data_IF_978305067860
#
_entry.id   IF_978305067860
#
_cell.length_a   1.000
_cell.length_b   1.000
_cell.length_c   1.000
_cell.angle_alpha   90.00
_cell.angle_beta   90.00
_cell.angle_gamma   90.00
#
_symmetry.space_group_name_H-M   'P 1'
#
loop_
_entity.id
_entity.type
_entity.pdbx_description
1 polymer ?
#
# COMPACT_ATOMS: atom_id res chain seq x y z
N UNK A 1 -19.32 25.14 18.06
CA UNK A 1 -19.42 23.14 18.37
C UNK A 1 -18.43 22.81 17.56
N UNK A 2 -18.04 21.96 17.70
CA UNK A 2 -16.65 21.39 17.03
C UNK A 2 -16.57 20.66 15.72
N UNK A 3 -15.66 20.86 14.92
CA UNK A 3 -15.35 19.92 13.53
C UNK A 3 -14.23 19.65 13.80
N UNK A 4 -14.09 18.34 14.53
CA UNK A 4 -12.74 17.81 14.91
C UNK A 4 -12.93 16.28 14.74
N UNK A 5 -13.29 15.90 13.25
CA UNK A 5 -12.85 14.27 12.85
C UNK A 5 -12.73 14.31 11.02
N UNK A 6 -11.30 14.03 10.77
CA UNK A 6 -10.57 13.57 9.79
C UNK A 6 -9.13 13.79 9.83
N UNK A 7 -8.62 13.06 10.85
CA UNK A 7 -7.23 13.23 10.67
C UNK A 7 -6.96 12.19 11.65
N UNK A 8 -7.89 11.15 12.04
CA UNK A 8 -7.37 10.43 13.51
C UNK A 8 -7.48 8.70 13.06
N UNK A 9 -6.86 8.53 12.00
CA UNK A 9 -7.56 7.32 11.13
C UNK A 9 -6.59 6.25 11.29
N UNK A 10 -5.19 6.43 11.28
CA UNK A 10 -4.20 5.37 11.81
C UNK A 10 -4.51 5.48 13.49
N UNK A 11 -4.83 6.19 13.82
CA UNK A 11 -5.06 6.40 15.76
C UNK A 11 -6.54 5.85 15.80
N UNK A 12 -7.45 5.74 14.98
CA UNK A 12 -8.98 5.43 15.27
C UNK A 12 -9.23 3.53 15.12
N UNK A 13 -8.33 2.59 14.77
CA UNK A 13 -8.37 1.37 15.21
C UNK A 13 -8.02 0.76 16.71
N UNK A 14 -7.20 1.34 17.17
CA UNK A 14 -7.27 1.25 18.74
C UNK A 14 -8.26 1.70 19.24
N UNK A 15 -8.75 3.03 19.08
CA UNK A 15 -10.26 3.60 19.82
C UNK A 15 -11.13 3.16 19.88
N UNK A 16 -11.69 2.00 18.54
CA UNK A 16 -12.99 1.58 18.44
C UNK A 16 -12.92 0.39 19.62
N UNK A 17 -11.76 -0.25 19.88
CA UNK A 17 -11.79 -1.36 20.89
C UNK A 17 -11.62 -1.12 22.52
N UNK A 18 -11.19 0.00 22.46
CA UNK A 18 -11.51 0.16 23.81
C UNK A 18 -13.17 0.84 24.28
N UNK A 19 -13.91 1.27 23.16
CA UNK A 19 -15.15 1.62 23.19
C UNK A 19 -16.13 0.73 23.89
N UNK A 20 -15.80 -0.98 23.13
CA UNK A 20 -16.60 -2.43 22.87
C UNK A 20 -16.15 -3.26 24.55
N UNK A 21 -14.99 -2.78 25.40
CA UNK A 21 -14.53 -3.23 26.41
C UNK A 21 -15.10 -2.28 27.26
N UNK A 22 -15.23 -0.86 27.53
CA UNK A 22 -16.67 -0.09 28.31
C UNK A 22 -17.70 -0.25 28.13
N UNK A 23 -18.28 -0.86 27.21
CA UNK A 23 -20.00 -1.05 27.15
C UNK A 23 -20.02 -2.31 27.80
N UNK A 24 -19.04 -3.24 28.56
CA UNK A 24 -19.41 -4.18 29.07
C UNK A 24 -19.41 -3.79 31.00
N UNK A 25 -19.48 -3.14 30.76
CA UNK A 25 -19.39 -2.10 32.61
C UNK A 25 -20.64 -1.27 32.86
N UNK A 26 -21.60 -1.76 31.72
CA UNK A 26 -22.69 -0.65 31.91
C UNK A 26 -24.06 -1.52 31.71
N UNK A 27 -24.03 -2.94 32.15
CA UNK A 27 -24.96 -4.10 32.58
C UNK A 27 -25.17 -4.58 33.88
N UNK A 28 -26.45 -4.58 34.06
CA UNK A 28 -26.74 -5.11 35.47
C UNK A 28 -26.33 -6.83 35.52
N UNK A 29 -25.67 -6.48 37.19
CA UNK A 29 -25.12 -7.58 37.75
C UNK A 29 -25.46 -9.04 37.46
N UNK A 30 -27.13 -9.03 37.10
CA UNK A 30 -27.73 -10.10 37.19
C UNK A 30 -27.61 -11.15 35.67
N UNK A 31 -27.45 -10.19 34.72
CA UNK A 31 -27.01 -10.75 33.51
C UNK A 31 -25.70 -11.26 32.94
N UNK A 32 -24.41 -11.57 34.09
CA UNK A 32 -23.36 -11.72 33.85
C UNK A 32 -23.51 -13.15 34.14
N UNK A 33 -23.95 -13.95 34.88
CA UNK A 33 -23.97 -15.24 35.24
C UNK A 33 -24.54 -16.17 34.20
N UNK A 34 -25.84 -15.70 33.34
CA UNK A 34 -25.97 -16.53 32.38
C UNK A 34 -25.45 -16.99 30.78
N UNK A 35 -24.23 -15.58 30.78
CA UNK A 35 -23.58 -16.01 29.61
C UNK A 35 -22.34 -16.35 29.90
N UNK A 36 -21.81 -16.06 31.27
CA UNK A 36 -20.49 -16.75 31.69
C UNK A 36 -20.72 -18.97 31.53
N UNK A 37 -21.61 -18.76 31.99
CA UNK A 37 -22.24 -20.49 31.55
C UNK A 37 -22.25 -20.67 30.23
N UNK A 38 -22.54 -19.97 29.12
CA UNK A 38 -22.77 -20.22 28.09
C UNK A 38 -21.17 -20.54 27.18
N UNK A 39 -20.26 -19.69 27.49
CA UNK A 39 -18.66 -19.29 27.38
C UNK A 39 -18.35 -20.74 27.84
N UNK A 40 -18.20 -21.17 29.30
CA UNK A 40 -17.61 -22.17 29.46
C UNK A 40 -18.21 -23.41 28.90
N UNK A 41 -18.81 -23.56 28.20
CA UNK A 41 -19.53 -25.01 26.75
C UNK A 41 -19.08 -25.04 26.30
N UNK A 42 -18.16 -23.50 25.73
CA UNK A 42 -17.52 -24.21 24.18
C UNK A 42 -16.20 -24.34 24.50
N UNK A 43 -15.49 -24.08 26.15
CA UNK A 43 -14.25 -24.02 25.74
C UNK A 43 -14.08 -25.35 26.53
N UNK A 44 -14.83 -26.79 26.18
CA UNK A 44 -14.62 -27.91 26.97
C UNK A 44 -15.02 -28.74 25.12
N UNK A 45 -15.14 -27.92 24.32
CA UNK A 45 -14.91 -29.40 22.80
C UNK A 45 -13.60 -29.39 22.32
N UNK A 46 -12.61 -28.35 22.47
CA UNK A 46 -10.94 -28.07 22.01
C UNK A 46 -10.25 -29.09 22.66
N UNK A 47 -10.83 -29.88 23.50
CA UNK A 47 -9.41 -31.00 24.00
C UNK A 47 -9.89 -32.41 22.90
N UNK A 48 -9.26 -32.51 21.50
CA UNK A 48 -9.07 -33.74 21.15
C UNK A 48 -9.04 -33.98 19.53
N UNK A 49 -7.90 -32.85 19.20
CA UNK A 49 -7.49 -33.52 17.45
C UNK A 49 -5.75 -32.98 17.97
N UNK A 50 -5.07 -33.60 18.49
CA UNK A 50 -3.62 -33.43 18.64
C UNK A 50 -3.32 -34.63 17.81
N UNK A 51 -3.26 -33.76 16.72
CA UNK A 51 -2.37 -35.12 15.17
C UNK A 51 -2.44 -35.11 13.67
N UNK A 52 -1.85 -33.36 13.88
CA UNK A 52 -1.12 -33.19 12.41
C UNK A 52 -0.80 -32.26 12.70
N UNK A 53 0.40 -31.11 13.36
CA UNK A 53 1.22 -29.82 13.49
C UNK A 53 2.30 -30.27 12.18
N UNK A 54 1.92 -29.88 11.01
CA UNK A 54 3.07 -29.02 9.94
C UNK A 54 3.39 -27.95 10.87
N UNK A 55 4.23 -28.06 10.77
CA UNK A 55 4.39 -25.84 11.30
C UNK A 55 4.70 -24.96 9.62
N UNK A 56 3.95 -24.44 9.87
CA UNK A 56 4.08 -23.48 8.59
C UNK A 56 4.85 -22.44 8.94
N UNK A 57 6.35 -22.84 8.87
CA UNK A 57 7.41 -21.75 9.03
C UNK A 57 7.42 -21.11 7.58
N UNK A 58 7.30 -19.59 7.57
CA UNK A 58 7.67 -18.87 6.65
C UNK A 58 9.25 -18.80 6.73
N UNK A 59 9.91 -20.23 5.84
CA UNK A 59 11.23 -19.78 5.23
C UNK A 59 11.70 -19.03 4.63
N UNK A 60 12.20 -18.04 5.29
CA UNK A 60 13.02 -16.77 3.82
C UNK A 60 14.09 -17.52 3.08
N UNK A 61 13.72 -18.02 1.79
CA UNK A 61 14.60 -18.41 1.09
C UNK A 61 14.87 -17.52 0.03
N UNK A 62 15.78 -16.84 -0.28
CA UNK A 62 16.36 -16.56 -1.35
C UNK A 62 17.61 -16.06 -1.26
N UNK A 63 18.70 -17.03 -1.86
CA UNK A 63 20.07 -16.90 -2.28
C UNK A 63 20.23 -15.56 -2.61
N UNK A 64 21.62 -14.76 -2.59
CA UNK A 64 22.50 -14.12 -3.35
C UNK A 64 22.79 -14.91 -4.53
N UNK A 65 21.69 -14.06 -5.62
CA UNK A 65 21.98 -14.61 -7.21
C UNK A 65 22.53 -13.22 -7.58
N UNK A 66 24.01 -13.24 -8.12
CA UNK A 66 24.28 -12.24 -8.63
C UNK A 66 23.94 -12.75 -10.35
N UNK A 67 23.14 -11.71 -10.91
CA UNK A 67 22.37 -11.79 -12.35
C UNK A 67 23.02 -11.06 -13.42
N UNK A 68 23.35 -11.39 -14.17
CA UNK A 68 23.81 -11.43 -15.51
C UNK A 68 22.53 -10.85 -16.42
N UNK A 69 23.02 -9.71 -16.68
CA UNK A 69 22.01 -8.34 -17.43
C UNK A 69 22.05 -9.47 -19.42
N UNK A 70 21.42 -10.36 -19.67
CA UNK A 70 20.93 -10.19 -20.79
C UNK A 70 20.12 -9.58 -21.37
N UNK A 71 20.48 -7.87 -21.54
CA UNK A 71 20.06 -7.23 -22.31
C UNK A 71 19.47 -7.25 -23.42
N UNK A 72 19.07 -8.26 -24.37
CA UNK A 72 18.90 -8.27 -25.72
C UNK A 72 17.33 -8.35 -26.14
N UNK A 73 16.36 -8.88 -24.71
CA UNK A 73 15.04 -8.82 -25.60
C UNK A 73 13.77 -8.41 -23.91
N UNK A 74 14.49 -8.03 -23.38
CA UNK A 74 13.50 -7.51 -22.04
C UNK A 74 12.77 -6.29 -22.51
N UNK A 75 11.57 -6.39 -21.61
CA UNK A 75 10.55 -4.92 -22.12
C UNK A 75 10.60 -4.85 -20.44
N UNK A 76 10.67 -3.06 -20.09
CA UNK A 76 10.62 -2.55 -18.97
C UNK A 76 9.50 -2.07 -18.83
N UNK A 77 9.03 -1.98 -17.94
CA UNK A 77 7.22 -1.75 -16.63
C UNK A 77 7.92 -1.03 -15.75
N UNK A 78 7.67 -0.03 -15.68
CA UNK A 78 7.55 1.26 -14.52
C UNK A 78 5.96 0.81 -13.72
N UNK A 79 5.80 0.73 -12.20
CA UNK A 79 4.91 0.72 -11.57
C UNK A 79 5.13 1.78 -10.55
N UNK A 80 3.96 2.54 -10.71
CA UNK A 80 3.67 3.42 -9.14
C UNK A 80 2.64 3.17 -8.54
N UNK A 81 2.05 3.40 -7.32
CA UNK A 81 0.69 3.18 -6.80
C UNK A 81 0.82 4.55 -5.64
N UNK A 82 -0.39 4.68 -5.19
CA UNK A 82 -0.97 5.45 -3.51
C UNK A 82 -0.31 6.71 -4.17
N UNK A 83 -0.97 7.27 -5.51
CA UNK A 83 -0.50 8.65 -5.97
C UNK A 83 -1.12 9.86 -5.15
N UNK A 84 -2.40 9.57 -4.47
CA UNK A 84 -3.35 10.06 -3.61
C UNK A 84 -3.06 11.74 -4.00
N UNK A 85 -3.58 11.84 -5.35
CA UNK A 85 -3.33 12.69 -5.94
C UNK A 85 -4.70 14.03 -5.59
N UNK A 86 -4.41 15.11 -5.27
CA UNK A 86 -5.29 16.47 -5.00
C UNK A 86 -5.10 17.32 -6.13
N UNK A 87 -5.93 17.65 -6.94
CA UNK A 87 -6.02 18.18 -8.01
C UNK A 87 -6.09 19.98 -7.20
N UNK A 88 -5.13 21.04 -7.68
CA UNK A 88 -4.76 22.08 -7.17
C UNK A 88 -6.04 23.01 -7.38
N UNK A 89 -7.16 22.82 -7.69
CA UNK A 89 -8.48 23.26 -7.81
C UNK A 89 -9.14 22.84 -6.64
N UNK A 90 -9.12 21.97 -5.86
CA UNK A 90 -9.84 21.49 -4.92
C UNK A 90 -8.95 22.01 -3.35
N UNK A 91 -8.38 23.36 -3.50
CA UNK A 91 -7.56 23.23 -2.35
C UNK A 91 -7.13 25.06 -2.37
N UNK A 92 -7.45 25.83 -2.01
CA UNK A 92 -6.75 26.86 -1.69
C UNK A 92 -5.96 27.70 -0.53
N UNK A 93 -5.48 26.32 -0.63
CA UNK A 93 -4.02 26.25 0.54
C UNK A 93 -3.83 27.14 2.13
N UNK A 94 -5.79 26.93 2.30
CA UNK A 94 -6.32 28.00 3.52
C UNK A 94 -6.02 26.81 4.78
N UNK A 95 -6.15 27.75 6.15
CA UNK A 95 -5.87 26.75 7.25
C UNK A 95 -6.93 25.69 7.05
N UNK A 96 -7.72 25.62 6.39
CA UNK A 96 -8.18 24.06 6.92
C UNK A 96 -7.68 22.67 5.96
N UNK A 97 -7.01 23.22 4.58
CA UNK A 97 -6.06 22.19 3.91
C UNK A 97 -4.33 22.39 4.79
N UNK A 98 -4.18 23.20 5.64
CA UNK A 98 -2.96 22.82 6.27
C UNK A 98 -3.39 21.93 7.23
N UNK A 99 -4.44 21.64 8.02
CA UNK A 99 -4.81 20.53 8.58
C UNK A 99 -4.84 19.66 8.78
N UNK A 100 -5.36 19.50 7.35
CA UNK A 100 -5.21 18.20 6.47
C UNK A 100 -4.42 17.44 6.12
N UNK A 101 -3.50 18.36 5.69
CA UNK A 101 -1.81 17.97 5.20
C UNK A 101 -0.92 17.41 6.44
N UNK A 102 -0.83 18.25 7.51
CA UNK A 102 -0.75 17.99 9.38
C UNK A 102 -1.27 16.07 9.92
N UNK A 103 -2.37 15.57 8.96
CA UNK A 103 -3.00 14.99 9.66
C UNK A 103 -2.97 13.50 8.30
N UNK A 104 -2.15 13.93 7.42
CA UNK A 104 -2.71 13.08 6.19
C UNK A 104 -1.12 11.77 6.47
N UNK A 105 -1.30 11.57 7.03
CA UNK A 105 -0.38 10.29 7.85
C UNK A 105 0.94 10.15 6.53
N UNK A 106 1.72 11.03 6.38
CA UNK A 106 3.15 11.22 5.94
C UNK A 106 2.58 11.47 4.51
N UNK A 107 1.36 11.60 3.95
CA UNK A 107 0.94 12.23 2.69
C UNK A 107 1.78 13.61 2.44
N UNK A 108 2.10 13.78 1.17
CA UNK A 108 2.54 14.68 0.10
C UNK A 108 1.47 14.93 -0.55
N UNK A 109 0.27 16.18 -0.33
CA UNK A 109 -0.87 16.24 -1.20
C UNK A 109 -0.20 17.78 -1.93
N UNK A 110 0.68 18.69 -1.19
CA UNK A 110 1.12 19.77 -1.70
C UNK A 110 2.01 19.81 -3.40
N UNK A 111 2.93 18.71 -3.03
CA UNK A 111 3.97 18.55 -4.66
C UNK A 111 3.33 17.44 -5.25
N UNK A 112 2.30 17.02 -5.10
CA UNK A 112 1.43 16.09 -5.78
C UNK A 112 1.71 16.43 -7.62
N UNK A 113 1.35 17.56 -8.04
CA UNK A 113 1.75 17.78 -9.23
C UNK A 113 2.93 17.71 -9.78
N UNK A 114 3.86 18.41 -9.27
CA UNK A 114 5.48 18.27 -9.18
C UNK A 114 5.83 16.73 -9.76
N UNK A 115 5.55 15.37 -8.78
CA UNK A 115 5.80 14.43 -8.80
C UNK A 115 5.00 13.93 -9.90
N UNK A 116 4.56 14.34 -10.90
CA UNK A 116 3.23 13.96 -11.85
C UNK A 116 4.57 14.64 -13.06
N UNK A 117 4.67 15.86 -12.98
CA UNK A 117 5.56 16.33 -14.08
C UNK A 117 6.96 16.22 -14.10
N UNK A 118 7.62 15.28 -12.61
CA UNK A 118 9.39 15.01 -12.63
C UNK A 118 8.89 13.42 -13.24
N UNK A 119 7.46 12.89 -13.07
CA UNK A 119 7.79 11.02 -13.64
C UNK A 119 7.53 11.40 -15.08
N UNK A 120 6.72 12.38 -15.63
CA UNK A 120 6.88 12.76 -17.69
C UNK A 120 8.43 13.13 -18.06
N UNK A 121 8.90 13.89 -17.31
CA UNK A 121 10.12 14.79 -17.96
C UNK A 121 11.39 13.17 -17.60
N UNK A 122 11.15 12.30 -16.76
CA UNK A 122 12.25 11.46 -16.24
C UNK A 122 11.41 9.94 -17.15
N UNK A 123 10.78 9.92 -17.84
CA UNK A 123 10.17 8.72 -18.90
C UNK A 123 10.49 10.12 -20.19
N UNK A 124 10.37 11.34 -19.97
CA UNK A 124 11.05 11.89 -21.51
C UNK A 124 12.35 11.66 -21.61
N UNK A 125 13.40 11.81 -20.86
CA UNK A 125 14.79 11.69 -20.50
C UNK A 125 15.35 10.12 -20.71
N UNK A 126 14.51 9.16 -20.11
CA UNK A 126 14.44 7.80 -20.79
C UNK A 126 14.39 7.44 -22.27
N UNK A 127 12.96 8.09 -22.77
CA UNK A 127 12.92 7.99 -24.52
C UNK A 127 14.44 8.20 -24.87
N UNK A 128 14.98 9.67 -24.82
CA UNK A 128 16.25 9.99 -25.22
C UNK A 128 17.36 9.05 -25.17
N UNK A 129 17.60 8.30 -24.30
CA UNK A 129 18.68 7.54 -24.01
C UNK A 129 18.22 5.40 -25.02
N UNK A 130 16.97 5.57 -25.45
CA UNK A 130 16.37 4.36 -25.57
C UNK A 130 16.33 3.73 -24.54
N UNK A 131 15.76 3.96 -22.96
CA UNK A 131 15.63 3.73 -22.21
C UNK A 131 13.88 3.56 -21.45
N UNK A 132 13.08 4.45 -22.37
CA UNK A 132 11.69 4.36 -21.78
C UNK A 132 11.15 3.47 -21.83
N UNK A 133 10.38 3.03 -20.75
CA UNK A 133 9.54 1.80 -20.28
C UNK A 133 8.61 1.70 -21.44
N UNK A 134 8.10 0.60 -21.48
CA UNK A 134 6.91 0.51 -22.86
C UNK A 134 5.86 0.46 -22.04
N UNK A 135 5.64 0.62 -20.90
CA UNK A 135 4.05 0.99 -20.14
C UNK A 135 4.67 1.32 -18.75
N UNK A 136 3.94 2.49 -18.55
CA UNK A 136 3.45 2.66 -16.65
C UNK A 136 2.15 2.17 -15.81
N UNK A 137 2.16 1.17 -15.11
CA UNK A 137 0.91 0.59 -14.27
C UNK A 137 1.01 1.60 -13.34
N UNK A 138 -0.23 1.79 -12.54
CA UNK A 138 -0.84 3.17 -11.71
C UNK A 138 -2.02 1.93 -11.02
N UNK A 139 -1.08 1.69 -9.66
CA UNK A 139 -1.75 0.23 -9.18
C UNK A 139 -2.68 0.77 -7.94
N UNK A 140 -3.63 1.74 -8.11
CA UNK A 140 -4.69 1.96 -6.92
C UNK A 140 -3.76 3.24 -6.20
N UNK A 141 -5.03 3.70 -5.67
CA UNK A 141 -5.23 5.07 -4.61
C UNK A 141 -4.34 6.28 -5.39
N UNK A 142 -5.29 6.43 -6.44
CA UNK A 142 -4.84 7.61 -7.85
C UNK A 142 -5.09 8.84 -6.98
N UNK A 143 -6.21 9.02 -6.34
CA UNK A 143 -6.79 9.95 -6.03
C UNK A 143 -6.33 10.53 -4.30
N UNK A 144 -7.00 11.36 -4.02
CA UNK A 144 -7.05 11.68 -2.22
C UNK A 144 -8.26 11.11 -1.50
N UNK A 145 -9.39 11.18 -2.58
CA UNK A 145 -10.44 10.36 -1.84
C UNK A 145 -11.37 10.29 -2.84
N UNK A 146 -11.57 10.13 -3.72
CA UNK A 146 -12.26 10.08 -5.19
C UNK A 146 -12.73 11.27 -5.85
N UNK A 147 -12.12 12.25 -5.64
CA UNK A 147 -12.70 13.27 -6.34
C UNK A 147 -12.49 13.12 -7.93
N UNK A 148 -14.05 13.44 -8.64
CA UNK A 148 -13.85 13.55 -10.04
C UNK A 148 -13.07 14.26 -10.98
N UNK A 149 -12.63 15.25 -9.99
CA UNK A 149 -11.39 16.54 -10.56
C UNK A 149 -10.29 15.96 -10.96
N UNK A 150 -9.79 15.20 -9.63
CA UNK A 150 -8.52 14.89 -9.63
C UNK A 150 -8.25 13.38 -10.48
N UNK A 151 -9.53 12.97 -10.84
CA UNK A 151 -9.40 11.40 -11.76
C UNK A 151 -8.98 12.57 -13.13
N UNK A 152 -9.80 13.34 -13.50
CA UNK A 152 -9.83 14.05 -15.09
C UNK A 152 -7.85 14.89 -15.00
N UNK A 153 -7.85 15.56 -14.12
CA UNK A 153 -6.31 15.99 -13.52
C UNK A 153 -5.24 14.83 -14.58
N UNK A 154 -5.60 13.61 -13.52
CA UNK A 154 -4.38 12.20 -13.56
C UNK A 154 -5.00 11.58 -15.25
N UNK A 155 -5.50 12.12 -15.61
CA UNK A 155 -6.24 11.44 -17.15
C UNK A 155 -5.09 12.26 -18.21
N UNK A 156 -4.96 13.91 -17.62
CA UNK A 156 -4.26 14.61 -18.57
C UNK A 156 -2.85 14.42 -18.38
N UNK A 157 -2.50 13.65 -17.11
CA UNK A 157 -0.83 13.58 -17.06
C UNK A 157 -0.84 12.40 -17.73
N UNK A 158 -1.47 10.98 -18.18
CA UNK A 158 -1.70 9.38 -18.35
C UNK A 158 -1.53 10.03 -20.03
N UNK A 159 -2.10 11.11 -20.41
CA UNK A 159 -2.35 11.20 -21.81
C UNK A 159 -0.75 11.99 -22.20
N UNK A 160 -0.14 12.77 -21.78
CA UNK A 160 0.88 13.33 -21.98
C UNK A 160 1.96 12.46 -21.94
N UNK A 161 2.23 11.09 -21.21
CA UNK A 161 2.82 10.07 -20.85
C UNK A 161 2.59 8.93 -22.08
N UNK A 162 1.54 8.94 -22.50
CA UNK A 162 1.14 7.97 -23.91
C UNK A 162 1.88 8.57 -25.46
N UNK A 163 1.04 10.23 -25.36
CA UNK A 163 2.21 11.03 -26.06
C UNK A 163 3.28 11.02 -26.29
N UNK A 164 4.23 10.30 -25.19
CA UNK A 164 5.83 9.79 -25.55
C UNK A 164 5.85 8.77 -25.34
N UNK A 165 4.97 7.65 -26.06
CA UNK A 165 5.03 6.04 -26.31
C UNK A 165 4.99 5.45 -25.36
N UNK A 166 4.72 5.39 -24.05
CA UNK A 166 4.46 4.30 -23.13
C UNK A 166 3.35 4.33 -22.70
N UNK A 167 2.44 3.47 -23.03
CA UNK A 167 1.75 2.81 -22.63
C UNK A 167 0.61 2.87 -21.29
N UNK A 168 -0.24 3.34 -20.53
CA UNK A 168 -1.02 3.40 -19.54
C UNK A 168 -1.60 2.92 -19.29
N UNK A 169 -1.61 1.60 -17.89
CA UNK A 169 -2.41 1.10 -17.21
C UNK A 169 -2.90 1.13 -16.13
N UNK A 170 -4.04 1.67 -15.41
CA UNK A 170 -4.25 2.04 -14.31
C UNK A 170 -5.71 0.52 -13.65
N UNK A 171 -5.41 0.80 -12.70
CA UNK A 171 -6.78 -0.05 -11.44
C UNK A 171 -6.93 1.26 -10.19
N UNK A 172 -7.74 0.64 -10.04
CA UNK A 172 -8.43 1.91 -8.69
C UNK A 172 -8.00 1.15 -7.52
N UNK A 173 -8.11 2.30 -6.34
CA UNK A 173 -7.37 1.74 -4.86
C UNK A 173 -8.85 1.85 -4.10
N UNK A 174 -8.78 1.79 -3.02
CA UNK A 174 -9.95 1.88 -1.90
C UNK A 174 -10.69 3.38 -1.58
N UNK A 175 -9.50 4.15 -2.40
CA UNK A 175 -10.14 5.63 -1.82
C UNK A 175 -10.74 6.30 -3.50
N UNK A 176 -10.58 5.45 -4.85
CA UNK A 176 -11.34 6.34 -5.81
C UNK A 176 -12.47 6.18 -6.09
N UNK A 177 -12.95 5.35 -5.94
CA UNK A 177 -14.42 5.09 -6.12
C UNK A 177 -15.43 5.27 -5.15
N UNK A 178 -16.42 5.78 -5.42
CA UNK A 178 -18.27 6.45 -4.50
C UNK A 178 -17.11 6.59 -2.94
N UNK A 179 -16.05 7.19 -3.06
CA UNK A 179 -15.48 7.66 -1.41
C UNK A 179 -16.77 8.60 -1.25
N UNK A 180 -17.22 8.43 0.04
CA UNK A 180 -18.15 9.61 0.56
C UNK A 180 -17.07 10.92 1.48
N UNK A 181 -15.80 10.43 1.09
CA UNK A 181 -14.65 11.96 1.28
C UNK A 181 -14.04 13.09 0.71
N UNK A 182 -15.01 12.81 -0.97
CA UNK A 182 -14.17 13.62 -1.57
C UNK A 182 -14.38 15.02 -1.71
N UNK A 183 -14.00 15.65 -1.59
CA UNK A 183 -14.03 16.82 -0.98
C UNK A 183 -12.67 17.88 -1.44
N UNK A 184 -13.54 19.20 -1.44
CA UNK A 184 -12.39 20.53 -1.42
C UNK A 184 -12.50 21.44 -0.32
N UNK A 185 -11.15 21.99 -0.47
CA UNK A 185 -10.60 23.32 0.98
C UNK A 185 -11.00 24.25 0.86
N UNK A 186 -11.64 25.13 1.45
CA UNK A 186 -11.93 26.81 0.95
C UNK A 186 -11.61 27.46 2.51
N UNK A 187 -11.03 28.36 2.87
CA UNK A 187 -10.37 28.71 3.94
C UNK A 187 -10.46 27.84 4.92
N UNK A 188 -11.53 27.91 6.26
CA UNK A 188 -11.47 26.94 7.04
C UNK A 188 -13.05 26.24 7.37
N UNK A 189 -13.14 26.03 5.71
CA UNK A 189 -14.16 24.75 5.26
C UNK A 189 -13.95 23.67 4.85
N UNK A 190 -14.53 22.90 4.71
CA UNK A 190 -14.17 21.60 3.89
C UNK A 190 -15.77 21.35 3.39
N UNK A 191 -15.82 21.20 1.94
CA UNK A 191 -17.26 21.20 0.86
C UNK A 191 -17.21 20.13 0.21
N UNK A 192 -18.11 19.04 0.23
CA UNK A 192 -18.16 17.91 -0.98
C UNK A 192 -18.12 18.15 -1.83
N UNK A 193 -17.39 17.50 -2.63
CA UNK A 193 -17.13 17.66 -4.54
C UNK A 193 -17.98 16.14 -5.03
N UNK A 194 -17.70 16.24 -6.40
CA UNK A 194 -18.03 15.06 -7.12
C UNK A 194 -17.25 13.92 -7.07
N UNK A 195 -17.96 12.94 -6.68
CA UNK A 195 -17.18 11.43 -6.57
C UNK A 195 -17.68 11.50 -8.21
N UNK A 196 -16.15 9.77 -8.28
CA UNK A 196 -16.12 8.97 -9.31
C UNK A 196 -16.92 7.92 -8.81
N UNK A 197 -17.91 7.62 -10.18
CA UNK A 197 -18.45 6.37 -9.96
C UNK A 197 -17.29 5.24 -10.73
N UNK A 198 -18.02 3.78 -10.70
CA UNK A 198 -17.10 2.65 -11.48
C UNK A 198 -17.32 3.05 -12.74
N UNK A 199 -18.47 3.74 -12.94
CA UNK A 199 -18.52 3.89 -14.67
C UNK A 199 -17.78 5.32 -15.09
N UNK A 200 -17.71 6.17 -14.08
CA UNK A 200 -16.79 7.31 -14.64
C UNK A 200 -15.02 7.17 -14.41
N UNK A 201 -14.57 6.01 -13.49
CA UNK A 201 -13.39 6.06 -13.83
C UNK A 201 -13.79 4.75 -15.32
N UNK A 202 -13.89 4.09 -15.54
CA UNK A 202 -14.04 2.78 -16.59
C UNK A 202 -13.91 4.21 -17.79
N UNK A 203 -14.60 5.13 -17.71
CA UNK A 203 -14.67 6.32 -19.07
C UNK A 203 -13.78 7.05 -19.02
N UNK A 204 -13.34 7.77 -17.74
CA UNK A 204 -12.16 8.62 -17.90
C UNK A 204 -11.22 7.95 -18.35
N UNK A 205 -10.47 6.61 -17.75
CA UNK A 205 -9.19 5.73 -18.36
C UNK A 205 -9.74 4.76 -19.27
N UNK A 206 -10.58 5.46 -20.25
CA UNK A 206 -10.88 4.13 -21.07
C UNK A 206 -9.72 4.06 -21.88
N UNK A 207 -8.86 4.81 -22.07
CA UNK A 207 -7.40 4.95 -22.66
C UNK A 207 -6.43 4.29 -22.18
N UNK A 208 -6.82 4.08 -21.02
CA UNK A 208 -5.38 4.04 -19.94
C UNK A 208 -6.13 2.65 -19.88
N UNK A 209 -6.08 1.36 -20.28
CA UNK A 209 -5.93 0.07 -20.67
C UNK A 209 -7.48 -0.34 -20.78
N UNK A 210 -8.50 0.10 -20.23
CA UNK A 210 -10.21 -0.46 -20.48
C UNK A 210 -10.54 -0.11 -21.61
N UNK A 211 -10.48 0.88 -22.40
CA UNK A 211 -11.14 0.19 -24.06
C UNK A 211 -10.38 -0.52 -25.03
N UNK A 212 -8.92 -0.97 -24.65
CA UNK A 212 -7.61 -1.46 -25.02
C UNK A 212 -7.41 -2.53 -24.31
N UNK A 213 -8.07 -3.17 -23.16
CA UNK A 213 -8.14 -4.68 -22.66
C UNK A 213 -8.43 -5.61 -24.00
N UNK A 214 -7.55 -6.92 -23.66
CA UNK A 214 -7.79 -8.56 -24.37
C UNK A 214 -9.29 -9.01 -23.70
N UNK A 215 -9.59 -8.61 -22.49
CA UNK A 215 -10.75 -9.14 -21.54
C UNK A 215 -10.76 -8.48 -20.77
N UNK A 216 -12.31 -8.07 -20.36
CA UNK A 216 -12.65 -7.50 -19.34
C UNK A 216 -13.23 -8.39 -17.61
N UNK A 217 -13.43 -8.22 -17.05
CA UNK A 217 -14.37 -8.84 -15.92
C UNK A 217 -15.54 -8.24 -15.93
N UNK A 218 -17.12 -8.31 -16.18
CA UNK A 218 -18.09 -7.89 -16.11
C UNK A 218 -18.47 -7.69 -14.40
N UNK A 219 -17.89 -8.16 -13.26
CA UNK A 219 -18.17 -8.13 -12.39
C UNK A 219 -17.46 -6.87 -11.66
N UNK A 220 -16.42 -6.78 -12.13
CA UNK A 220 -15.34 -5.33 -10.90
C UNK A 220 -14.62 -4.62 -13.00
N UNK A 221 -13.91 -3.61 -11.82
CA UNK A 221 -13.14 -2.87 -13.21
C UNK A 221 -11.37 -3.55 -12.86
N UNK A 222 -11.56 -4.52 -13.18
CA UNK A 222 -10.46 -5.65 -13.53
C UNK A 222 -10.31 -6.03 -14.63
N UNK A 223 -9.25 -6.52 -15.69
CA UNK A 223 -9.19 -6.82 -17.17
C UNK A 223 -7.67 -6.95 -17.39
N UNK A 224 -7.88 -7.66 -18.77
CA UNK A 224 -6.30 -8.06 -18.87
C UNK A 224 -5.79 -7.36 -20.22
N UNK A 225 -4.73 -6.76 -20.21
CA UNK A 225 -3.79 -6.34 -20.86
C UNK A 225 -2.23 -7.26 -21.24
N UNK A 226 -2.42 -6.92 -22.68
CA UNK A 226 -1.66 -7.48 -23.31
C UNK A 226 0.07 -6.73 -23.44
N UNK A 227 0.78 -7.43 -22.99
CA UNK A 227 2.35 -6.22 -23.15
C UNK A 227 2.94 -6.81 -24.33
N UNK A 228 3.25 -8.47 -24.37
CA UNK A 228 4.12 -9.20 -25.42
C UNK A 228 3.22 -10.46 -25.73
N UNK A 229 3.31 -11.23 -26.84
CA UNK A 229 3.04 -12.10 -27.45
C UNK A 229 2.90 -13.18 -26.28
N UNK A 230 4.05 -13.04 -25.47
CA UNK A 230 3.84 -14.14 -24.28
C UNK A 230 3.21 -13.66 -22.85
N UNK A 231 3.43 -12.48 -22.51
CA UNK A 231 3.38 -11.68 -21.27
C UNK A 231 1.55 -10.61 -21.31
N UNK A 232 0.85 -11.29 -20.50
CA UNK A 232 -0.15 -10.44 -20.10
C UNK A 232 0.02 -9.94 -18.57
N UNK A 233 -0.72 -8.99 -18.33
CA UNK A 233 -0.68 -8.32 -17.38
C UNK A 233 -2.31 -8.59 -16.69
N UNK A 234 -2.37 -9.11 -15.31
CA UNK A 234 -4.07 -9.09 -14.89
C UNK A 234 -3.92 -8.16 -13.99
N UNK A 235 -4.94 -6.88 -14.25
CA UNK A 235 -4.67 -5.74 -13.32
C UNK A 235 -6.14 -6.31 -12.97
N UNK A 236 -6.16 -6.22 -11.50
CA UNK A 236 -7.61 -6.50 -10.43
C UNK A 236 -7.69 -5.61 -9.72
N UNK A 237 -9.36 -5.16 -9.62
CA UNK A 237 -9.79 -4.53 -8.86
C UNK A 237 -10.33 -5.21 -7.68
N UNK A 238 -9.44 -4.95 -6.74
CA UNK A 238 -9.66 -5.53 -5.44
C UNK A 238 -10.35 -4.70 -4.46
N UNK A 239 -11.36 -3.88 -4.96
CA UNK A 239 -11.84 -2.58 -3.79
C UNK A 239 -13.11 -2.98 -3.68
N UNK A 240 -13.51 -2.69 -2.38
CA UNK A 240 -15.02 -2.81 -1.83
C UNK A 240 -15.40 -1.74 -1.70
N UNK A 241 -16.27 -1.32 -2.60
CA UNK A 241 -16.92 0.15 -3.34
C UNK A 241 -18.55 0.00 -2.88
N UNK A 242 -19.53 1.11 -2.54
CA UNK A 242 -20.84 0.80 -2.64
C UNK A 242 -21.29 0.91 -4.30
N UNK A 243 -22.24 0.42 -4.55
CA UNK A 243 -23.09 0.21 -5.79
C UNK A 243 -23.66 2.00 -6.34
N UNK A 244 -23.82 3.02 -5.30
CA UNK A 244 -24.18 4.05 -5.09
C UNK A 244 -23.54 5.04 -4.73
N UNK A 245 -23.24 5.98 -4.61
CA UNK A 245 -22.47 7.58 -3.86
C UNK A 245 -22.17 7.04 -2.40
N UNK A 246 -21.45 6.76 -2.08
CA UNK A 246 -20.51 6.54 -0.20
C UNK A 246 -21.27 7.81 0.79
N UNK A 247 -21.70 7.39 1.74
CA UNK A 247 -21.83 8.51 2.77
C UNK A 247 -20.50 9.22 3.57
N UNK A 248 -19.71 7.89 3.92
CA UNK A 248 -18.27 7.85 4.38
C UNK A 248 -17.04 7.32 4.36
N UNK A 249 -16.55 6.89 4.87
CA UNK A 249 -15.11 6.38 4.59
C UNK A 249 -15.37 5.24 3.42
N UNK A 250 -14.14 5.25 2.66
CA UNK A 250 -14.22 3.85 2.07
C UNK A 250 -14.03 2.72 2.85
N UNK A 251 -14.34 1.48 2.29
CA UNK A 251 -13.74 0.29 2.98
C UNK A 251 -12.31 0.07 2.75
N UNK A 252 -11.29 0.03 3.41
CA UNK A 252 -9.88 -0.13 3.79
C UNK A 252 -9.39 -1.51 2.56
N UNK A 253 -10.39 -2.46 3.65
CA UNK A 253 -10.44 -3.85 3.11
C UNK A 253 -10.32 -4.43 1.21
N UNK A 254 -9.73 -4.97 0.91
CA UNK A 254 -9.22 -5.52 -0.29
C UNK A 254 -10.32 -7.29 -0.53
N UNK A 255 -10.81 -7.33 -1.41
CA UNK A 255 -11.54 -8.68 -2.10
C UNK A 255 -10.84 -8.97 -3.55
N UNK A 256 -11.09 -9.76 -4.29
CA UNK A 256 -11.61 -10.48 -5.21
C UNK A 256 -12.67 -11.59 -4.77
N UNK A 257 -13.88 -10.74 -5.95
CA UNK A 257 -15.21 -11.75 -6.30
C UNK A 257 -14.75 -13.12 -6.47
N UNK A 258 -15.48 -14.02 -6.17
CA UNK A 258 -15.61 -15.55 -6.48
C UNK A 258 -15.93 -15.38 -8.52
N UNK A 259 -17.05 -14.53 -8.62
CA UNK A 259 -17.11 -14.11 -10.62
C UNK A 259 -15.61 -13.36 -10.79
N UNK A 260 -14.81 -12.72 -10.52
CA UNK A 260 -13.87 -12.48 -10.70
C UNK A 260 -12.66 -13.12 -10.62
N UNK A 261 -12.43 -13.98 -9.76
CA UNK A 261 -11.71 -15.34 -9.78
C UNK A 261 -12.49 -16.53 -11.06
N UNK A 262 -13.59 -16.58 -10.90
CA UNK A 262 -13.74 -17.46 -12.07
C UNK A 262 -13.71 -16.92 -13.59
N UNK A 263 -13.85 -15.67 -14.15
CA UNK A 263 -13.20 -14.92 -15.48
C UNK A 263 -11.96 -15.00 -15.35
N UNK A 264 -10.83 -14.87 -14.27
CA UNK A 264 -9.53 -14.91 -14.09
C UNK A 264 -9.19 -16.53 -14.60
N UNK A 265 -9.67 -17.61 -14.14
CA UNK A 265 -9.62 -18.75 -14.86
C UNK A 265 -9.82 -19.17 -16.20
N UNK A 266 -10.44 -17.94 -16.96
CA UNK A 266 -10.61 -18.31 -18.54
C UNK A 266 -9.63 -17.54 -19.30
N UNK A 267 -9.06 -16.68 -18.72
CA UNK A 267 -8.00 -15.84 -19.07
C UNK A 267 -6.41 -16.40 -19.25
N UNK A 268 -6.63 -16.79 -17.43
CA UNK A 268 -4.47 -17.13 -17.10
C UNK A 268 -3.87 -18.53 -17.94
N UNK A 269 -4.72 -19.40 -18.95
CA UNK A 269 -4.42 -20.44 -19.96
C UNK A 269 -3.66 -20.25 -21.04
N UNK A 270 -3.94 -18.58 -21.46
CA UNK A 270 -3.22 -18.29 -22.90
C UNK A 270 -1.28 -17.96 -22.97
N UNK A 271 -1.36 -17.26 -21.72
CA UNK A 271 0.23 -16.41 -21.67
C UNK A 271 0.95 -16.39 -20.13
N UNK A 272 1.92 -16.04 -20.14
CA UNK A 272 2.33 -16.07 -18.60
C UNK A 272 1.79 -14.55 -18.18
N UNK A 273 1.25 -14.62 -16.75
CA UNK A 273 0.23 -13.55 -16.26
C UNK A 273 0.86 -13.25 -15.16
N UNK A 274 1.08 -11.96 -15.30
CA UNK A 274 1.78 -10.92 -14.20
C UNK A 274 0.54 -10.49 -13.59
N UNK A 275 -0.24 -10.49 -11.99
CA UNK A 275 -1.03 -9.94 -11.54
C UNK A 275 -0.55 -9.16 -10.97
N UNK A 276 -1.19 -7.97 -10.77
CA UNK A 276 -1.27 -6.25 -10.63
C UNK A 276 -2.65 -5.88 -10.22
N UNK A 277 -2.23 -5.44 -8.65
CA UNK A 277 -3.37 -5.60 -7.35
C UNK A 277 -3.48 -3.79 -6.53
N UNK A 278 -4.28 -4.21 -6.45
CA UNK A 278 -4.16 -2.49 -4.69
C UNK A 278 -3.68 -3.09 -3.65
N UNK A 279 -4.45 -4.14 -3.22
CA UNK A 279 -4.47 -5.11 -2.03
C UNK A 279 -3.65 -6.03 -2.52
N UNK A 280 -2.74 -6.39 -1.85
CA UNK A 280 -1.65 -7.15 -1.47
C UNK A 280 -2.22 -8.62 -1.11
N UNK A 281 -2.03 -9.69 -1.58
CA UNK A 281 -2.72 -11.14 -1.67
C UNK A 281 -1.97 -11.96 -0.08
N UNK A 282 -0.56 -11.45 0.32
CA UNK A 282 -0.02 -12.21 1.08
C UNK A 282 -0.22 -11.00 2.68
N UNK A 283 0.13 -12.01 3.54
CA UNK A 283 0.34 -10.83 5.15
C UNK A 283 1.75 -10.12 5.11
N UNK A 284 1.94 -9.27 4.72
CA UNK A 284 3.12 -8.73 4.66
C UNK A 284 3.28 -7.88 6.84
N UNK A 285 2.50 -8.09 7.03
CA UNK A 285 2.35 -7.74 8.59
C UNK A 285 2.35 -9.23 9.70
N UNK A 286 2.80 -8.80 11.02
CA UNK A 286 2.87 -10.52 11.45
C UNK A 286 2.22 -9.38 13.31
N UNK A 287 1.65 -10.69 14.09
CA UNK A 287 0.98 -10.19 15.30
C UNK A 287 -0.14 -9.49 14.84
N UNK A 288 -0.45 -8.44 16.47
CA UNK A 288 -1.39 -7.89 16.66
C UNK A 288 -1.60 -6.41 15.42
N UNK A 289 -0.33 -6.50 14.83
CA UNK A 289 -0.54 -5.69 13.24
C UNK A 289 -0.67 -5.98 12.50
N UNK A 290 -0.81 -7.65 11.97
CA UNK A 290 -1.53 -8.38 11.23
C UNK A 290 -2.70 -8.50 11.64
N UNK A 291 -3.05 -8.64 12.96
CA UNK A 291 -4.64 -8.70 13.17
C UNK A 291 -5.49 -6.87 13.42
N UNK A 292 -4.60 -5.54 13.03
CA UNK A 292 -5.10 -4.20 12.73
C UNK A 292 -5.54 -4.35 11.33
N UNK A 293 -4.24 -5.02 10.84
CA UNK A 293 -4.34 -4.51 8.98
C UNK A 293 -4.78 -5.43 8.19
N UNK A 294 -4.75 -6.86 8.75
CA UNK A 294 -5.17 -7.85 7.68
C UNK A 294 -6.73 -8.28 8.10
N UNK A 295 -7.37 -7.27 7.41
CA UNK A 295 -9.14 -7.55 7.04
C UNK A 295 -9.60 -7.88 5.76
N UNK A 296 -8.45 -8.60 4.54
CA UNK A 296 -8.73 -8.45 3.49
C UNK A 296 -9.41 -9.97 3.48
N UNK A 297 -10.50 -10.42 2.50
CA UNK A 297 -10.89 -11.48 1.87
C UNK A 297 -9.77 -11.98 0.81
N UNK A 298 -8.72 -12.60 0.77
CA UNK A 298 -7.88 -12.32 -0.31
C UNK A 298 -7.76 -13.86 -0.15
N UNK A 299 -7.89 -15.00 0.90
CA UNK A 299 -7.58 -16.41 0.48
C UNK A 299 -7.88 -17.31 -0.50
N UNK A 300 -8.83 -16.90 -1.18
CA UNK A 300 -9.32 -17.44 -2.23
C UNK A 300 -8.51 -17.41 -3.24
N UNK A 301 -7.95 -15.84 -3.50
CA UNK A 301 -7.08 -15.75 -4.68
C UNK A 301 -6.08 -16.32 -4.57
N UNK A 302 -5.53 -16.34 -3.23
CA UNK A 302 -4.62 -16.72 -2.89
C UNK A 302 -4.24 -17.84 -3.25
N UNK A 303 -5.06 -18.98 -2.91
CA UNK A 303 -5.13 -20.54 -3.36
C UNK A 303 -5.29 -20.43 -4.88
N UNK A 304 -5.72 -19.70 -5.89
CA UNK A 304 -5.81 -18.91 -7.47
C UNK A 304 -4.63 -19.12 -7.71
N UNK A 305 -3.28 -18.16 -7.05
CA UNK A 305 -1.93 -18.09 -7.75
C UNK A 305 -1.49 -19.29 -7.38
N UNK A 306 -1.44 -19.99 -6.38
CA UNK A 306 -0.91 -21.20 -6.28
C UNK A 306 -1.30 -22.34 -7.00
N UNK A 307 -2.20 -22.59 -7.43
CA UNK A 307 -3.24 -23.88 -8.28
C UNK A 307 -2.48 -23.29 -9.53
N UNK A 308 -2.30 -22.05 -10.35
CA UNK A 308 -1.97 -21.75 -11.39
C UNK A 308 -0.89 -21.29 -11.58
N UNK A 309 0.14 -21.48 -10.45
CA UNK A 309 1.66 -21.79 -9.98
C UNK A 309 2.15 -20.00 -10.48
N UNK A 310 1.14 -19.28 -10.24
CA UNK A 310 1.60 -17.67 -10.74
C UNK A 310 2.96 -17.33 -9.65
N UNK A 311 4.03 -17.16 -10.06
CA UNK A 311 5.09 -16.77 -8.54
C UNK A 311 4.89 -15.94 -8.18
N UNK A 312 4.51 -14.35 -8.88
CA UNK A 312 4.79 -13.05 -8.36
C UNK A 312 3.40 -12.65 -8.17
N UNK A 313 3.06 -11.70 -6.98
CA UNK A 313 2.22 -10.30 -7.63
C UNK A 313 2.76 -9.10 -6.92
N UNK A 314 2.42 -7.98 -7.60
CA UNK A 314 2.64 -6.45 -7.53
C UNK A 314 1.62 -5.73 -7.18
N UNK A 315 2.16 -5.32 -5.94
CA UNK A 315 0.65 -3.98 -5.07
C UNK A 315 0.95 -3.15 -4.68
N UNK A 316 0.48 -2.58 -4.14
CA UNK A 316 0.50 -1.22 -3.06
C UNK A 316 -0.11 -1.45 -1.88
N UNK A 317 -0.67 -0.06 -1.59
CA UNK A 317 -2.15 0.48 -0.52
C UNK A 317 -0.92 0.14 0.90
N UNK A 318 -0.18 -0.26 1.23
CA UNK A 318 0.49 -0.42 2.77
C UNK A 318 1.61 0.50 2.72
N UNK A 319 1.70 1.24 1.53
CA UNK A 319 2.38 2.25 1.53
C UNK A 319 4.15 2.08 1.86
N UNK A 320 4.50 1.10 1.97
CA UNK A 320 5.70 0.95 2.68
C UNK A 320 6.38 -0.37 1.28
N UNK A 321 7.44 -0.47 0.91
CA UNK A 321 8.49 -0.76 0.17
C UNK A 321 9.10 -2.45 0.74
N UNK A 322 8.08 -2.99 0.52
CA UNK A 322 8.39 -4.60 1.29
C UNK A 322 8.34 -5.59 0.36
N UNK A 323 8.95 -6.82 0.52
CA UNK A 323 8.93 -7.84 -0.41
C UNK A 323 8.47 -9.29 0.63
N UNK A 324 7.94 -9.96 0.27
CA UNK A 324 7.65 -11.19 1.22
C UNK A 324 7.19 -12.45 0.67
N UNK A 325 7.16 -13.64 1.30
CA UNK A 325 6.74 -14.42 0.03
C UNK A 325 5.73 -15.80 1.05
N UNK A 326 4.72 -16.67 0.23
CA UNK A 326 4.09 -17.63 1.31
C UNK A 326 5.26 -19.08 0.53
N UNK A 327 5.71 -19.58 1.00
CA UNK A 327 6.52 -21.46 0.79
C UNK A 327 5.53 -22.21 1.17
N UNK A 328 5.09 -23.05 0.07
CA UNK A 328 4.67 -24.33 -0.30
C UNK A 328 5.57 -25.16 -0.11
N UNK A 329 5.17 -26.25 -0.25
CA UNK A 329 6.44 -27.66 -0.45
C UNK A 329 6.87 -27.62 -1.68
N UNK A 330 6.26 -27.31 -2.73
CA UNK A 330 6.60 -26.95 -3.89
C UNK A 330 6.97 -26.14 -5.26
N UNK A 331 6.28 -25.09 -4.18
CA UNK A 331 6.15 -23.91 -5.15
C UNK A 331 6.44 -22.49 -3.90
N UNK A 332 7.12 -21.05 -4.49
CA UNK A 332 6.99 -19.98 -3.75
C UNK A 332 6.14 -19.29 -4.25
N UNK A 333 5.05 -18.41 -3.99
CA UNK A 333 4.70 -17.15 -4.49
C UNK A 333 5.31 -15.91 -3.41
N UNK A 334 5.68 -15.21 -4.04
CA UNK A 334 6.39 -14.00 -4.00
C UNK A 334 5.92 -12.65 -3.92
N UNK A 335 5.24 -11.56 -3.36
CA UNK A 335 4.85 -10.09 -3.56
C UNK A 335 5.67 -9.41 -3.05
N UNK A 336 5.23 -8.26 -3.86
CA UNK A 336 6.06 -6.81 -3.80
C UNK A 336 5.36 -5.95 -3.41
N UNK A 337 5.02 -5.14 -2.47
CA UNK A 337 4.40 -4.20 -2.45
C UNK A 337 5.20 -2.64 -2.66
N UNK A 338 5.18 -2.29 -3.73
CA UNK A 338 6.18 -0.93 -4.08
C UNK A 338 5.35 0.48 -3.08
N UNK A 339 6.08 1.23 -2.72
CA UNK A 339 6.16 1.97 -2.23
C UNK A 339 5.02 2.86 -2.39
N UNK A 340 4.75 4.32 -1.47
CA UNK A 340 3.99 5.07 -1.84
C UNK A 340 4.25 5.78 -2.84
N UNK A 341 3.85 6.15 -3.86
CA UNK A 341 3.86 7.55 -4.50
C UNK A 341 4.09 9.22 -4.23
N UNK A 342 3.44 9.04 -3.14
CA UNK A 342 3.00 10.48 -2.06
C UNK A 342 3.38 10.56 -1.00
N UNK A 343 4.57 9.47 -0.47
CA UNK A 343 5.05 9.37 0.60
C UNK A 343 6.24 9.30 0.49
N UNK A 344 7.07 9.70 1.92
CA UNK A 344 8.66 9.35 1.92
C UNK A 344 8.92 7.78 1.63
N UNK A 345 9.83 7.66 0.64
CA UNK A 345 10.74 8.23 -0.75
C UNK A 345 10.56 8.23 -1.75
N UNK A 346 8.98 8.31 -2.11
CA UNK A 346 8.32 9.08 -3.81
C UNK A 346 9.22 7.76 -4.83
N UNK A 347 9.04 6.36 -4.39
CA UNK A 347 9.87 5.92 -5.40
C UNK A 347 9.01 5.13 -6.39
N UNK A 348 9.32 4.62 -7.37
CA UNK A 348 8.95 4.16 -8.65
C UNK A 348 9.78 2.48 -8.90
N UNK A 349 8.68 1.73 -8.78
CA UNK A 349 9.06 -0.18 -9.01
C UNK A 349 9.29 0.27 -10.61
N UNK A 350 10.48 -0.42 -11.36
CA UNK A 350 10.82 -0.52 -12.42
C UNK A 350 10.85 -2.44 -12.64
N UNK A 351 9.84 -2.96 -13.93
CA UNK A 351 9.65 -4.25 -13.50
C UNK A 351 10.13 -4.61 -14.88
N UNK A 352 11.45 -5.65 -14.97
CA UNK A 352 11.97 -5.98 -16.11
C UNK A 352 11.47 -7.91 -16.66
N UNK A 353 10.49 -7.41 -17.76
CA UNK A 353 9.87 -9.25 -18.54
C UNK A 353 11.25 -9.77 -19.20
N UNK A 354 11.25 -10.94 -18.85
CA UNK A 354 11.87 -11.26 -19.51
C UNK A 354 11.30 -12.46 -20.62
N UNK A 355 11.93 -13.57 -21.29
CA UNK A 355 11.21 -14.90 -21.72
C UNK A 355 10.55 -15.84 -20.52
N UNK A 356 11.06 -15.85 -19.50
CA UNK A 356 10.90 -17.11 -18.34
C UNK A 356 11.19 -16.11 -16.84
N UNK A 357 11.19 -14.91 -16.54
CA UNK A 357 11.48 -14.01 -15.66
C UNK A 357 11.52 -12.78 -15.37
N UNK A 358 11.22 -12.32 -14.40
CA UNK A 358 10.62 -10.77 -13.49
C UNK A 358 11.18 -10.57 -13.07
N UNK A 359 12.41 -9.51 -13.00
CA UNK A 359 12.89 -8.30 -12.09
C UNK A 359 12.30 -7.23 -11.75
N UNK A 360 12.34 -7.77 -10.77
CA UNK A 360 11.75 -6.07 -10.08
C UNK A 360 12.86 -5.03 -9.33
N UNK A 361 12.94 -4.11 -9.55
CA UNK A 361 13.69 -2.93 -8.82
C UNK A 361 12.77 -1.77 -8.34
N UNK A 362 13.31 -1.28 -7.25
CA UNK A 362 13.28 -0.28 -6.58
C UNK A 362 13.92 1.32 -7.37
N UNK A 363 13.58 1.95 -8.11
CA UNK A 363 13.89 3.13 -8.71
C UNK A 363 13.79 4.62 -8.27
N UNK A 364 14.88 5.75 -8.36
CA UNK A 364 14.11 6.99 -7.64
C UNK A 364 13.45 7.69 -8.39
N UNK A 365 12.18 8.81 -8.18
CA UNK A 365 11.90 9.26 -8.96
C UNK A 365 12.94 11.00 -8.95
N UNK A 366 13.23 11.17 -10.09
CA UNK A 366 14.01 12.41 -10.09
C UNK A 366 13.45 13.84 -10.13
N UNK A 367 13.21 14.43 -8.67
CA UNK A 367 12.12 15.53 -8.48
C UNK A 367 13.34 16.55 -9.20
N UNK A 368 14.41 16.70 -9.46
CA UNK A 368 15.32 17.90 -9.75
C UNK A 368 15.08 18.50 -11.41
N UNK A 369 13.96 17.32 -11.96
CA UNK A 369 13.16 17.46 -13.31
C UNK A 369 12.67 18.49 -12.61
N UNK A 370 11.99 19.26 -11.44
CA UNK A 370 10.99 20.45 -10.81
C UNK A 370 11.62 21.14 -10.20
N UNK A 371 12.37 20.97 -9.19
CA UNK A 371 13.37 21.77 -8.22
C UNK A 371 14.69 21.82 -8.96
N UNK A 372 14.77 23.01 -8.44
CA UNK A 372 16.69 23.01 -8.48
C UNK A 372 17.34 22.67 -7.17
N UNK A 373 18.98 22.51 -6.94
CA UNK A 373 19.06 21.61 -6.31
C UNK A 373 18.96 21.81 -5.32
N UNK A 374 19.44 23.34 -4.52
CA UNK A 374 18.66 23.74 -3.10
C UNK A 374 17.42 23.43 -2.66
N UNK A 375 16.11 23.67 -3.59
CA UNK A 375 14.89 23.55 -3.42
C UNK A 375 14.51 21.71 -3.69
N UNK A 376 14.91 20.80 -3.81
CA UNK A 376 15.12 19.47 -4.04
C UNK A 376 15.72 19.16 -2.67
N UNK A 377 16.86 19.31 -1.89
CA UNK A 377 16.92 18.91 -0.82
C UNK A 377 16.03 19.40 -0.05
N UNK A 378 15.68 20.56 0.14
CA UNK A 378 13.71 20.99 0.76
C UNK A 378 13.13 20.22 0.75
N UNK A 379 12.88 19.89 -0.26
CA UNK A 379 11.65 18.85 -0.61
C UNK A 379 12.04 17.64 -0.30
N UNK A 380 12.77 16.87 -0.23
CA UNK A 380 13.72 15.75 0.17
C UNK A 380 13.10 15.84 1.81
N UNK A 381 13.75 16.65 2.46
CA UNK A 381 13.51 17.12 3.83
C UNK A 381 12.28 17.29 4.21
N UNK A 382 11.30 17.98 3.40
CA UNK A 382 9.68 18.25 3.68
C UNK A 382 8.83 16.95 3.61
N UNK A 383 9.67 16.00 2.89
CA UNK A 383 8.85 14.71 2.74
C UNK A 383 8.98 13.83 4.07
N UNK A 384 10.24 13.70 4.03
CA UNK A 384 10.68 12.54 5.40
C UNK A 384 9.99 13.59 6.44
N UNK A 385 10.09 14.92 6.73
CA UNK A 385 9.85 15.24 7.74
C UNK A 385 8.00 14.82 8.09
N UNK A 386 7.28 15.10 6.73
CA UNK A 386 6.29 14.39 6.95
C UNK A 386 5.85 13.26 7.43
N UNK A 387 6.37 12.05 6.96
CA UNK A 387 6.78 10.92 7.54
C UNK A 387 6.92 10.67 9.09
N UNK A 388 8.16 11.32 9.51
CA UNK A 388 8.46 11.45 10.87
C UNK A 388 7.46 11.90 11.68
N UNK A 389 7.00 13.21 11.43
CA UNK A 389 5.86 13.61 12.15
C UNK A 389 4.60 12.48 12.39
N UNK A 390 4.23 12.31 11.37
CA UNK A 390 3.15 11.13 11.11
C UNK A 390 3.55 9.96 12.29
N UNK A 391 4.90 9.22 12.37
CA UNK A 391 5.40 8.46 13.09
C UNK A 391 5.07 8.79 14.88
N UNK A 392 6.00 9.93 14.63
CA UNK A 392 5.70 10.71 16.18
C UNK A 392 4.70 10.97 16.81
N UNK A 393 3.21 11.51 16.22
CA UNK A 393 2.38 11.50 16.74
C UNK A 393 1.37 10.31 17.28
N UNK A 394 1.74 9.11 16.18
CA UNK A 394 1.38 7.87 16.30
C UNK A 394 1.72 7.62 17.68
N UNK A 395 3.05 7.75 18.03
CA UNK A 395 3.73 7.11 19.47
C UNK A 395 3.06 8.01 20.48
N UNK A 396 3.28 9.39 20.65
CA UNK A 396 2.54 10.21 21.76
C UNK A 396 1.55 9.83 21.90
N UNK A 397 0.35 9.59 20.75
CA UNK A 397 -1.05 9.27 21.08
C UNK A 397 -0.86 7.67 21.98
N UNK A 398 0.23 6.78 21.40
CA UNK A 398 -0.37 5.46 22.31
C UNK A 398 0.31 5.22 23.77
N UNK A 399 1.83 6.07 23.72
CA UNK A 399 2.07 6.32 25.04
C UNK A 399 1.60 7.21 25.64
N UNK A 400 0.59 8.09 25.58
CA UNK A 400 -0.18 9.45 25.89
C UNK A 400 -0.82 9.02 27.54
N UNK A 401 -1.18 7.34 27.45
CA UNK A 401 -1.79 7.09 28.94
C UNK A 401 -1.18 6.56 29.57
N UNK A 402 0.32 5.80 29.09
CA UNK A 402 1.25 4.57 29.33
C UNK A 402 1.92 5.81 31.04
N UNK A 403 1.85 5.07 32.19
CA UNK A 403 1.93 5.82 32.85
C UNK A 403 4.00 4.86 32.97
N UNK A 404 4.36 4.13 32.38
CA UNK A 404 5.90 3.76 32.29
C UNK A 404 6.64 4.06 31.34
N UNK A 405 6.44 4.14 30.30
CA UNK A 405 7.08 4.52 28.92
C UNK A 405 6.86 6.22 28.31
N UNK A 406 5.25 6.53 29.31
CA UNK A 406 5.20 8.38 28.85
C UNK A 406 6.59 9.38 29.34
N UNK A 407 7.32 8.75 30.49
CA UNK A 407 8.40 9.84 30.06
C UNK A 407 9.78 9.40 29.69
N UNK A 408 9.74 8.49 28.58
CA UNK A 408 10.35 8.27 27.55
C UNK A 408 9.88 8.20 26.22
N UNK A 409 9.13 8.86 26.13
CA UNK A 409 8.09 9.04 24.44
C UNK A 409 8.90 9.71 23.59
N UNK A 410 9.46 10.71 23.91
CA UNK A 410 10.52 11.67 22.69
C UNK A 410 11.94 10.91 22.68
N UNK A 411 12.69 10.20 23.41
CA UNK A 411 13.54 9.25 23.12
C UNK A 411 13.18 7.88 21.91
N UNK A 412 11.69 7.49 22.73
CA UNK A 412 11.37 6.02 21.87
C UNK A 412 10.97 6.88 20.67
N UNK A 413 10.09 7.88 20.29
CA UNK A 413 9.70 8.44 19.39
C UNK A 413 11.02 8.62 18.36
N UNK A 414 12.19 9.53 18.62
CA UNK A 414 13.23 9.93 17.61
C UNK A 414 13.66 8.28 17.04
N UNK A 415 14.01 7.26 17.49
CA UNK A 415 14.28 5.55 17.36
C UNK A 415 13.17 5.53 16.93
N UNK A 416 11.98 5.08 16.56
CA UNK A 416 11.27 4.72 15.88
C UNK A 416 10.96 5.40 14.53
N UNK A 417 11.04 6.80 14.46
CA UNK A 417 10.64 7.63 13.17
C UNK A 417 11.81 7.36 12.17
N UNK A 418 12.88 7.06 12.89
CA UNK A 418 14.20 6.50 11.83
C UNK A 418 14.14 5.21 11.11
N UNK A 419 13.96 3.82 12.42
CA UNK A 419 13.36 3.02 11.57
C UNK A 419 12.35 2.53 10.66
N UNK A 420 11.42 3.27 11.15
CA UNK A 420 10.04 3.42 10.30
C UNK A 420 10.08 4.32 8.89
N UNK A 421 11.10 5.13 9.17
CA UNK A 421 10.98 5.73 7.47
C UNK A 421 11.79 4.95 6.53
N UNK A 422 13.41 3.94 7.12
CA UNK A 422 13.84 3.58 6.62
C UNK A 422 12.74 1.93 6.45
N UNK A 423 12.05 1.36 6.92
CA UNK A 423 11.23 0.46 6.90
C UNK A 423 10.61 1.05 5.37
N UNK A 424 10.20 2.03 5.72
CA UNK A 424 9.05 2.21 4.50
C UNK A 424 9.71 2.49 3.22
N UNK A 425 10.76 3.00 2.93
CA UNK A 425 11.99 3.04 2.13
C UNK A 425 12.69 1.44 1.41
N UNK A 426 12.16 0.27 2.51
CA UNK A 426 12.85 -0.79 1.98
C UNK A 426 14.44 -1.04 2.38
N UNK A 427 14.94 0.33 2.84
CA UNK A 427 16.28 0.15 3.31
C UNK A 427 17.25 -0.21 4.69
N UNK A 428 15.84 -1.12 5.51
CA UNK A 428 16.75 -1.38 6.80
C UNK A 428 17.81 -2.42 6.80
N UNK A 429 18.00 -3.07 6.25
CA UNK A 429 19.85 -3.82 5.89
C UNK A 429 20.62 -2.75 6.01
N UNK A 430 20.22 -2.09 5.04
CA UNK A 430 21.19 -0.79 4.50
C UNK A 430 21.99 -0.13 5.94
N UNK A 431 20.55 0.43 6.19
CA UNK A 431 20.30 1.59 7.41
C UNK A 431 21.14 0.84 8.57
N UNK A 432 20.93 -0.56 8.69
CA UNK A 432 20.92 -1.15 10.18
C UNK A 432 22.16 -1.27 11.21
N UNK A 433 23.45 -0.75 10.45
CA UNK A 433 24.46 -0.49 11.66
C UNK A 433 24.26 1.03 12.80
N UNK A 434 23.42 2.18 11.97
CA UNK A 434 23.16 2.97 12.45
C UNK A 434 21.45 2.91 13.56
N UNK A 435 20.71 2.09 12.92
CA UNK A 435 19.81 1.94 13.34
C UNK A 435 19.87 0.89 15.12
N UNK A 436 20.49 0.04 14.65
CA UNK A 436 21.15 -0.97 16.25
C UNK A 436 21.47 -0.05 17.31
N UNK A 437 22.29 0.84 16.86
CA UNK A 437 22.96 1.68 17.91
C UNK A 437 21.62 2.68 18.48
N UNK A 438 20.89 3.06 17.91
CA UNK A 438 19.88 4.09 18.11
C UNK A 438 18.57 3.27 19.40
N UNK A 439 18.70 1.85 18.90
CA UNK A 439 17.72 0.94 18.81
C UNK A 439 18.36 0.72 20.92
N UNK A 440 19.25 0.64 20.46
CA UNK A 440 20.14 0.10 21.90
C UNK A 440 20.25 0.94 22.60
N UNK A 441 19.85 2.42 22.69
CA UNK A 441 19.69 3.21 23.57
C UNK A 441 18.33 3.46 24.28
N UNK A 442 17.37 2.46 23.79
CA UNK A 442 16.22 2.44 24.37
C UNK A 442 15.66 1.20 24.67
N UNK A 443 16.50 0.44 24.17
CA UNK A 443 15.99 -1.52 24.50
C UNK A 443 15.60 -1.37 26.42
N UNK A 444 16.37 -0.97 27.37
CA UNK A 444 15.47 -1.09 28.47
C UNK A 444 14.47 -0.68 28.35
N UNK A 445 13.86 0.11 27.94
CA UNK A 445 12.37 0.65 27.69
C UNK A 445 11.37 -0.21 27.64
N UNK A 446 11.57 -0.57 26.18
CA UNK A 446 11.23 -1.75 25.30
C UNK A 446 11.04 -2.67 25.83
N UNK A 447 11.95 -3.31 25.83
CA UNK A 447 12.56 -4.89 26.32
C UNK A 447 11.26 -5.28 27.56
N UNK A 448 10.91 -4.56 28.46
CA UNK A 448 9.82 -4.97 29.47
C UNK A 448 8.84 -4.20 29.50
N UNK A 449 8.04 -4.01 28.25
CA UNK A 449 6.67 -3.50 28.35
C UNK A 449 5.56 -4.56 27.86
N UNK A 450 4.62 -4.64 28.40
CA UNK A 450 3.79 -5.46 27.63
C UNK A 450 3.18 -4.77 26.09
N UNK A 451 3.90 -4.22 25.72
CA UNK A 451 3.05 -3.25 24.65
C UNK A 451 3.25 -4.08 23.05
N UNK A 452 2.73 -5.33 22.94
CA UNK A 452 2.32 -5.79 21.93
C UNK A 452 2.54 -5.36 20.56
N UNK A 453 2.01 -4.11 20.45
CA UNK A 453 2.20 -3.26 19.05
C UNK A 453 3.60 -3.42 18.87
N UNK A 454 4.15 -2.82 19.27
CA UNK A 454 5.80 -2.10 18.95
C UNK A 454 6.36 -3.08 19.14
N UNK A 455 6.41 -4.42 19.72
CA UNK A 455 6.75 -5.66 19.66
C UNK A 455 6.92 -6.13 18.24
N UNK A 456 5.65 -6.37 17.87
CA UNK A 456 5.31 -7.37 16.76
C UNK A 456 5.46 -5.72 15.94
N UNK A 457 5.99 -4.81 15.40
CA UNK A 457 5.76 -4.06 14.57
C UNK A 457 7.83 -3.91 14.48
N UNK A 458 8.25 -3.84 16.41
CA UNK A 458 9.79 -3.88 15.63
C UNK A 458 11.05 -5.37 14.74
N UNK A 459 9.67 -5.95 15.69
CA UNK A 459 10.23 -7.81 15.22
C UNK A 459 9.81 -7.62 13.52
N UNK A 460 8.61 -6.95 13.05
CA UNK A 460 9.05 -7.00 11.40
C UNK A 460 10.16 -6.29 11.05
N UNK A 461 10.25 -5.16 11.44
CA UNK A 461 11.68 -4.03 11.06
C UNK A 461 12.48 -5.00 10.77
N UNK A 462 13.13 -5.85 12.24
CA UNK A 462 13.86 -6.22 12.76
C UNK A 462 13.92 -7.79 11.78
N UNK A 463 13.07 -8.00 11.33
CA UNK A 463 13.13 -9.07 10.05
C UNK A 463 13.63 -8.85 8.67
N UNK A 464 13.40 -7.70 8.42
CA UNK A 464 14.29 -7.28 7.17
C UNK A 464 15.54 -6.59 7.34
N UNK A 465 16.16 -6.71 8.31
CA UNK A 465 17.42 -5.80 8.29
C UNK A 465 18.74 -6.41 7.89
N UNK A 466 18.29 -8.43 7.18
CA UNK A 466 19.56 -9.12 6.66
C UNK A 466 19.01 -9.14 5.15
N UNK A 467 18.59 -8.44 4.66
CA UNK A 467 17.48 -8.83 3.86
C UNK A 467 16.97 -7.56 2.18
N UNK A 468 17.46 -7.57 1.44
CA UNK A 468 17.13 -6.39 0.42
C UNK A 468 15.85 -6.31 0.52
N UNK A 469 14.97 -4.97 0.72
CA UNK A 469 13.41 -5.26 0.53
C UNK A 469 13.21 -4.11 -1.22
N UNK A 470 14.26 -3.88 -2.30
CA UNK A 470 14.60 -2.85 -2.93
C UNK A 470 14.66 -3.75 -4.39
N UNK A 471 14.78 -4.90 -4.39
CA UNK A 471 15.22 -6.17 -5.43
C UNK A 471 14.71 -7.54 -5.31
N UNK A 472 14.15 -8.24 -6.50
CA UNK A 472 13.73 -8.97 -6.46
C UNK A 472 13.89 -9.67 -7.81
N UNK A 473 14.34 -10.82 -8.56
CA UNK A 473 14.25 -11.52 -9.43
C UNK A 473 13.46 -12.71 -8.88
N UNK A 474 12.41 -13.37 -10.02
CA UNK A 474 11.42 -14.34 -10.19
C UNK A 474 11.66 -15.13 -11.51
N UNK A 475 11.95 -16.25 -11.62
CA UNK A 475 11.26 -17.35 -12.41
C UNK A 475 10.05 -17.88 -12.68
N UNK A 476 9.62 -17.68 -14.07
CA UNK A 476 8.23 -17.72 -14.80
C UNK A 476 7.77 -19.03 -14.36
#
# INVERSE_FOLDING_TARGET
>A
MNPCVSGMIMVMEVGIMIKNVKNLNLLKASNRNKRLHAIAQVLSIMSLALACVCPLQSVHAQSEIEFGMDQADGVDIWLITDIHYMAPSLTDGGQRFEIFQKQAAGMDYEYGPNRMEALIKQIETAQMDDEQPQALIVAGDLTSNGEYQAMLDLAEYFGRIEALGTEVLVIPGNHDIHNGWAVRFEEKKTIKVQQTSPADFAEIFADFGYGEAVARDPESLSYLAQVTDDWQLLMLDTNIYSETKGQGQSESQGRVKDETIAWAETVVKQAQVLPIMHHGALSHFRGEVQEIQNDNELDTFQQFLVAHRIPLTLAGHLHTQHITSLQTPDFTLKEVITTSFSIYPGKIGKIQLSTNSVNYQQIDLDMRFTFEADEYDQYMTHLADLHENSTHLIIFDTLYNDQTLKPYTEEISEVFEALNLSFFKGSVSEDWAQLEVALAGIDDHIADSDYRFFNDYLELILSTKDYSQTQLGVDW
#
